data_IF_325354869129
#
_entry.id   IF_325354869129
#
_cell.length_a   1.000
_cell.length_b   1.000
_cell.length_c   1.000
_cell.angle_alpha   90.00
_cell.angle_beta   90.00
_cell.angle_gamma   90.00
#
_symmetry.space_group_name_H-M   'P 1'
#
loop_
_entity.id
_entity.type
_entity.pdbx_description
1 polymer ?
#
# COMPACT_ATOMS: atom_id res chain seq x y z
N UNK A 1 5.44 -15.52 21.35
CA UNK A 1 5.47 -15.06 19.69
C UNK A 1 5.83 -16.12 18.96
N UNK A 2 4.72 -16.72 18.48
CA UNK A 2 5.28 -18.00 17.04
C UNK A 2 5.66 -16.43 16.10
N UNK A 3 6.81 -16.87 15.23
CA UNK A 3 6.94 -16.69 14.26
C UNK A 3 6.15 -15.64 13.13
N UNK A 4 5.94 -14.82 12.99
CA UNK A 4 4.86 -13.84 11.43
C UNK A 4 4.93 -15.18 10.76
N UNK A 5 3.76 -15.79 9.96
CA UNK A 5 3.35 -16.54 9.42
C UNK A 5 4.21 -15.75 8.28
N UNK A 6 4.50 -16.81 7.27
CA UNK A 6 4.88 -16.15 5.98
C UNK A 6 3.68 -15.43 5.14
N UNK A 7 2.62 -16.25 5.40
CA UNK A 7 1.30 -15.64 4.88
C UNK A 7 1.23 -14.27 5.26
N UNK A 8 0.87 -13.77 7.09
CA UNK A 8 1.04 -12.36 7.36
C UNK A 8 1.71 -11.36 7.08
N UNK A 9 3.10 -11.68 6.87
CA UNK A 9 4.47 -10.98 6.45
C UNK A 9 4.14 -11.04 5.11
N UNK A 10 3.73 -11.87 4.02
CA UNK A 10 3.78 -11.34 2.59
C UNK A 10 2.27 -10.15 2.51
N UNK A 11 1.42 -9.96 2.93
CA UNK A 11 0.41 -9.46 3.06
C UNK A 11 0.53 -8.14 3.43
N UNK A 12 1.49 -8.01 4.85
CA UNK A 12 2.08 -6.60 5.32
C UNK A 12 3.46 -6.12 4.19
N UNK A 13 4.24 -6.92 4.04
CA UNK A 13 4.94 -6.54 3.12
C UNK A 13 4.52 -6.04 1.63
N UNK A 14 3.28 -6.44 1.16
CA UNK A 14 2.84 -5.62 0.10
C UNK A 14 2.01 -4.80 0.66
N UNK A 15 1.25 -4.34 1.95
CA UNK A 15 0.70 -3.53 2.46
C UNK A 15 1.67 -2.04 2.42
N UNK A 16 3.05 -2.37 2.79
CA UNK A 16 4.13 -1.41 2.74
C UNK A 16 4.48 -1.21 1.39
N UNK A 17 4.34 -1.60 0.39
CA UNK A 17 4.76 -1.05 -0.82
C UNK A 17 3.78 -0.26 -1.27
N UNK A 18 2.41 -0.83 -1.48
CA UNK A 18 1.75 0.04 -1.49
C UNK A 18 1.08 1.18 -0.78
N UNK A 19 1.65 1.39 0.65
CA UNK A 19 1.76 2.60 1.41
C UNK A 19 2.48 3.64 0.91
N UNK A 20 4.07 3.18 0.79
CA UNK A 20 5.44 4.01 -0.14
C UNK A 20 4.65 4.67 -1.44
N UNK A 21 4.02 3.52 -2.65
CA UNK A 21 3.51 4.00 -3.42
C UNK A 21 3.10 5.59 -3.30
N UNK A 22 1.77 4.79 -2.91
CA UNK A 22 0.48 6.20 -2.31
C UNK A 22 1.55 7.59 -1.86
N UNK A 23 2.44 7.32 -0.85
CA UNK A 23 3.17 8.21 -0.28
C UNK A 23 3.70 9.23 -1.23
N UNK A 24 4.68 8.67 -2.59
CA UNK A 24 5.14 8.79 -3.35
C UNK A 24 4.40 9.56 -4.44
N UNK A 25 3.20 9.20 -4.93
CA UNK A 25 2.14 9.85 -5.47
C UNK A 25 1.76 10.75 -4.99
N UNK A 26 1.39 11.28 -3.69
CA UNK A 26 0.50 12.60 -3.07
C UNK A 26 2.07 13.00 -2.88
N UNK A 27 2.91 13.09 -2.90
CA UNK A 27 4.06 14.17 -2.98
C UNK A 27 4.34 14.77 -4.19
N UNK A 28 4.71 13.75 -5.25
CA UNK A 28 4.69 13.92 -6.74
C UNK A 28 3.15 14.95 -7.51
N UNK A 29 2.11 14.80 -7.07
CA UNK A 29 0.73 15.32 -7.34
C UNK A 29 0.72 16.68 -6.77
N UNK A 30 1.34 16.86 -5.42
CA UNK A 30 1.66 18.10 -4.49
C UNK A 30 2.83 19.01 -5.15
N UNK A 31 4.01 18.64 -6.08
CA UNK A 31 4.81 19.53 -6.55
C UNK A 31 3.95 19.94 -7.51
N UNK A 32 3.06 20.22 -8.44
CA UNK A 32 2.23 20.79 -9.58
C UNK A 32 2.74 20.39 -11.01
N UNK A 33 4.13 19.46 -11.31
CA UNK A 33 4.81 18.61 -12.29
C UNK A 33 4.59 17.65 -12.44
N UNK A 34 3.86 16.62 -11.88
CA UNK A 34 4.11 15.34 -11.66
C UNK A 34 5.12 14.64 -13.20
N UNK A 35 5.91 13.48 -13.29
CA UNK A 35 6.84 13.55 -14.15
C UNK A 35 6.12 12.03 -14.91
N UNK A 36 5.22 11.75 -14.35
CA UNK A 36 4.27 10.02 -14.73
C UNK A 36 2.99 10.56 -15.37
N UNK A 37 2.84 12.08 -15.19
CA UNK A 37 1.84 12.92 -15.52
C UNK A 37 0.76 12.24 -14.55
N UNK A 38 -0.65 13.89 -14.98
CA UNK A 38 -1.45 14.01 -13.92
C UNK A 38 -2.30 12.63 -13.49
N UNK A 39 -2.57 12.25 -15.08
CA UNK A 39 -3.76 11.12 -14.74
C UNK A 39 -2.60 9.80 -14.38
N UNK A 40 -2.18 9.54 -14.76
CA UNK A 40 -1.29 8.24 -14.07
C UNK A 40 -0.91 8.37 -12.99
N UNK A 41 -0.23 9.36 -11.80
CA UNK A 41 0.12 9.35 -10.26
C UNK A 41 -1.20 9.34 -9.67
N UNK A 42 -2.71 10.48 -10.24
CA UNK A 42 -3.56 10.13 -9.99
C UNK A 42 -4.55 8.61 -9.92
N UNK A 43 -3.83 7.92 -10.73
CA UNK A 43 -4.70 6.27 -10.78
C UNK A 43 -3.61 5.62 -9.85
N UNK A 44 -2.96 6.06 -10.08
CA UNK A 44 -2.22 4.91 -8.61
C UNK A 44 -2.44 5.45 -7.72
N UNK A 45 -2.65 6.25 -7.26
CA UNK A 45 -2.79 6.91 -5.94
C UNK A 45 -4.22 6.50 -5.20
N UNK A 46 -5.21 6.58 -6.32
CA UNK A 46 -6.53 5.96 -6.09
C UNK A 46 -6.60 4.30 -6.03
N UNK A 47 -5.52 3.58 -6.57
CA UNK A 47 -5.43 2.08 -6.51
C UNK A 47 -4.95 1.95 -5.31
N UNK A 48 -3.52 2.62 -4.92
CA UNK A 48 -2.86 2.39 -3.77
C UNK A 48 -3.15 2.26 -2.59
N UNK A 49 -3.93 3.06 -1.92
CA UNK A 49 -4.87 3.44 -0.78
C UNK A 49 -6.16 2.36 -0.95
N UNK A 50 -7.10 1.70 -1.24
CA UNK A 50 -7.95 1.12 -1.27
C UNK A 50 -6.79 -0.63 -1.32
N UNK A 51 -5.83 -0.59 -2.02
CA UNK A 51 -4.86 -1.48 -2.02
C UNK A 51 -4.21 -1.85 -0.65
N UNK A 52 -3.77 -1.16 -0.07
CA UNK A 52 -3.01 -0.49 1.56
C UNK A 52 -4.15 -1.06 2.55
N UNK A 53 -5.55 -0.86 2.66
CA UNK A 53 -6.18 -0.84 3.25
C UNK A 53 -6.61 -2.33 3.22
N UNK A 54 -6.97 -2.96 2.23
CA UNK A 54 -7.10 -4.33 2.02
C UNK A 54 -6.20 -5.28 2.77
N UNK A 55 -4.69 -4.72 2.37
CA UNK A 55 -3.91 -5.72 2.31
C UNK A 55 -3.42 -5.70 3.84
N UNK A 56 -3.52 -4.48 4.77
CA UNK A 56 -3.50 -4.59 6.01
C UNK A 56 -4.88 -5.11 6.75
N UNK A 57 -5.76 -4.91 6.37
CA UNK A 57 -6.91 -6.02 7.25
C UNK A 57 -6.82 -7.34 6.79
N UNK A 58 -6.67 -7.78 5.89
CA UNK A 58 -6.12 -9.18 5.46
C UNK A 58 -4.80 -9.75 6.40
N UNK A 59 -3.69 -9.05 6.64
CA UNK A 59 -2.80 -9.22 6.95
C UNK A 59 -3.35 -9.16 8.52
N UNK A 60 -3.49 -8.49 8.91
CA UNK A 60 -4.75 -8.75 11.03
C UNK A 60 -5.39 -9.68 11.03
N UNK A 61 -6.16 -9.75 9.84
CA UNK A 61 -7.06 -10.79 9.96
C UNK A 61 -6.40 -12.34 9.99
N UNK A 62 -5.29 -11.94 9.29
CA UNK A 62 -4.91 -13.88 9.13
C UNK A 62 -4.10 -13.89 10.58
N UNK A 63 -3.17 -12.46 11.06
CA UNK A 63 -2.30 -13.09 12.21
C UNK A 63 -3.18 -12.96 13.69
N UNK A 64 -4.50 -12.29 13.55
CA UNK A 64 -5.42 -12.75 14.61
C UNK A 64 -5.82 -13.99 14.69
N UNK A 65 -5.71 -14.95 13.49
CA UNK A 65 -6.76 -16.30 13.50
C UNK A 65 -5.65 -17.12 13.91
N UNK A 66 -4.22 -16.78 14.09
CA UNK A 66 -3.60 -17.71 14.88
C UNK A 66 -3.31 -17.94 16.14
#
# INVERSE_FOLDING_TARGET
MNAMTPKSGLFLGGCCITAIAAVGSVFELASGQPDLGNLNTAVILAVSIPATVLLFIAAVRNANSE
#
